data_IF_420010140621
#
_entry.id   IF_420010140621
#
_cell.length_a   1.000
_cell.length_b   1.000
_cell.length_c   1.000
_cell.angle_alpha   90.00
_cell.angle_beta   90.00
_cell.angle_gamma   90.00
#
_symmetry.space_group_name_H-M   'P 1'
#
loop_
_entity.id
_entity.type
_entity.pdbx_description
1 polymer ?
#
# COMPACT_ATOMS: atom_id res chain seq x y z
N UNK A 1 -18.51 4.03 4.86
CA UNK A 1 -17.71 5.23 4.53
C UNK A 1 -16.32 4.33 5.49
N UNK A 2 -15.60 3.79 4.18
CA UNK A 2 -14.24 3.01 4.20
C UNK A 2 -13.80 4.31 4.84
N UNK A 3 -12.92 3.35 6.29
CA UNK A 3 -12.16 4.29 6.90
C UNK A 3 -11.04 4.35 6.56
N UNK A 4 -10.53 5.61 6.08
CA UNK A 4 -9.31 5.98 5.34
C UNK A 4 -7.99 5.92 6.93
N UNK A 5 -6.65 6.07 6.31
CA UNK A 5 -5.81 5.42 7.55
C UNK A 5 -4.83 6.36 6.94
N UNK A 6 -3.54 7.24 8.29
CA UNK A 6 -2.62 7.48 7.80
C UNK A 6 -1.21 6.56 7.66
N UNK A 7 -0.33 6.78 6.66
CA UNK A 7 0.56 5.57 5.79
C UNK A 7 1.57 5.11 7.21
N UNK A 8 1.66 6.21 8.47
CA UNK A 8 2.08 5.62 9.46
C UNK A 8 1.42 4.62 10.22
N UNK A 9 -0.02 4.57 10.27
CA UNK A 9 -0.41 3.63 10.90
C UNK A 9 -0.87 2.20 10.45
N UNK A 10 -0.46 2.11 8.86
CA UNK A 10 -0.27 0.97 8.58
C UNK A 10 1.45 0.37 8.41
N UNK A 11 0.50 -1.01 8.65
CA UNK A 11 1.61 -2.28 8.58
C UNK A 11 1.41 -2.87 7.30
N UNK A 12 0.01 -3.27 6.82
CA UNK A 12 -0.22 -3.68 5.59
C UNK A 12 -1.35 -2.96 4.95
N UNK A 13 -1.18 -2.58 3.72
CA UNK A 13 -2.28 -1.73 2.76
C UNK A 13 -1.77 -0.78 1.71
N UNK A 14 -2.91 -0.30 1.34
CA UNK A 14 -3.32 0.19 -0.22
C UNK A 14 -3.31 1.38 -0.18
N UNK A 15 -2.87 2.20 -1.73
CA UNK A 15 -3.46 3.59 -1.79
C UNK A 15 -3.76 3.48 -2.89
N UNK A 16 -5.08 4.26 -3.66
CA UNK A 16 -5.56 4.38 -4.69
C UNK A 16 -4.77 4.59 -5.85
N UNK A 17 -3.79 5.42 -5.51
CA UNK A 17 -2.84 6.28 -6.71
C UNK A 17 -1.66 5.00 -6.73
N UNK A 18 -1.72 3.84 -6.20
CA UNK A 18 -0.69 3.12 -7.11
C UNK A 18 0.31 2.81 -5.84
N UNK A 19 -0.03 2.16 -4.46
CA UNK A 19 0.99 2.59 -3.08
C UNK A 19 0.47 1.15 -2.55
N UNK A 20 1.73 0.76 -2.44
CA UNK A 20 1.21 -0.33 -0.93
C UNK A 20 2.81 -0.03 0.00
N UNK A 21 1.94 -0.59 1.32
CA UNK A 21 3.00 -0.50 2.53
C UNK A 21 2.59 -1.88 3.01
N UNK A 22 3.83 -2.79 3.24
CA UNK A 22 3.98 -3.97 3.37
C UNK A 22 4.92 -4.27 4.32
N UNK A 23 4.67 -3.83 5.95
CA UNK A 23 6.24 -3.65 6.50
C UNK A 23 6.30 -5.28 6.87
N UNK A 24 5.64 -6.44 6.65
CA UNK A 24 6.22 -7.68 7.11
C UNK A 24 6.97 -8.27 5.99
N UNK A 25 7.42 -7.67 4.87
CA UNK A 25 8.41 -8.30 4.04
C UNK A 25 9.64 -7.74 4.32
N UNK A 26 10.59 -7.80 3.35
CA UNK A 26 12.25 -7.29 3.47
C UNK A 26 12.32 -5.83 3.43
N UNK A 27 12.62 -5.31 3.92
CA UNK A 27 12.88 -3.98 3.93
C UNK A 27 13.25 -2.84 2.98
N UNK A 28 13.46 -3.53 1.87
CA UNK A 28 13.76 -3.16 0.31
C UNK A 28 12.23 -2.85 -0.47
N UNK A 29 11.32 -3.50 0.14
CA UNK A 29 9.81 -4.14 -0.37
C UNK A 29 9.01 -3.77 0.50
N UNK A 30 8.99 -2.65 1.76
CA UNK A 30 8.07 -2.16 2.66
C UNK A 30 7.28 -1.29 1.99
N UNK A 31 7.72 -0.48 0.88
CA UNK A 31 6.87 0.57 0.14
C UNK A 31 7.12 0.64 -1.49
N UNK A 32 6.25 -0.09 -1.70
CA UNK A 32 6.05 0.43 -3.46
C UNK A 32 5.19 0.42 -4.06
N UNK A 33 5.56 1.66 -5.33
CA UNK A 33 4.70 2.11 -6.17
C UNK A 33 4.38 1.14 -6.89
N UNK A 34 3.29 0.77 -8.14
CA UNK A 34 2.66 -0.30 -8.85
C UNK A 34 2.34 1.19 -9.90
N UNK A 35 2.37 0.51 -11.13
CA UNK A 35 1.21 1.35 -11.99
C UNK A 35 -0.04 0.38 -12.12
N UNK A 36 -1.13 1.35 -12.29
CA UNK A 36 -2.51 0.53 -12.27
C UNK A 36 -3.07 0.56 -13.30
N UNK A 37 -3.02 -0.42 -14.14
CA UNK A 37 -3.49 -0.77 -15.30
C UNK A 37 -4.95 -0.28 -15.87
N UNK A 38 -6.01 0.18 -17.06
CA UNK A 38 -7.17 0.69 -17.03
C UNK A 38 -8.09 -0.82 -17.01
N UNK A 39 -7.82 -1.44 -16.44
CA UNK A 39 -8.15 -2.76 -16.02
C UNK A 39 -8.31 -3.47 -14.68
N UNK A 40 -7.60 -2.13 -13.76
CA UNK A 40 -7.08 -2.23 -12.51
C UNK A 40 -6.52 -3.38 -11.99
N UNK A 41 -5.18 -3.90 -12.76
CA UNK A 41 -4.38 -4.89 -12.36
C UNK A 41 -3.37 -3.55 -12.07
N UNK A 42 -2.33 -4.41 -10.93
CA UNK A 42 -0.91 -3.78 -10.49
C UNK A 42 -0.02 -4.66 -10.99
N UNK A 43 1.02 -3.49 -11.81
CA UNK A 43 1.57 -4.02 -12.48
C UNK A 43 3.36 -3.19 -11.76
N UNK A 44 4.74 -3.52 -12.00
CA UNK A 44 5.88 -2.90 -12.09
C UNK A 44 6.19 -2.60 -10.82
N UNK A 45 6.19 -3.20 -9.98
CA UNK A 45 6.42 -2.48 -8.57
C UNK A 45 7.70 -2.36 -8.55
N UNK A 46 7.64 -0.82 -8.05
CA UNK A 46 9.27 -0.22 -7.88
C UNK A 46 9.36 0.02 -6.75
N UNK A 47 9.88 0.18 -5.83
CA UNK A 47 10.65 0.58 -4.62
C UNK A 47 10.34 2.11 -4.42
N UNK A 48 10.01 2.38 -3.32
CA UNK A 48 9.92 3.88 -2.84
C UNK A 48 10.00 4.74 -1.82
N UNK A 49 10.52 5.61 -1.94
CA UNK A 49 10.48 6.17 -0.07
C UNK A 49 9.53 6.63 0.64
N UNK A 50 9.35 5.87 2.03
CA UNK A 50 7.98 6.47 2.36
C UNK A 50 7.86 8.17 2.76
N UNK A 51 8.33 9.03 2.64
CA UNK A 51 8.25 10.51 2.23
C UNK A 51 7.78 10.40 1.00
N UNK A 52 7.90 10.10 -0.01
CA UNK A 52 7.45 10.07 -1.49
C UNK A 52 5.82 9.84 -1.70
N UNK A 53 5.21 9.41 -0.59
CA UNK A 53 3.87 8.64 -0.84
C UNK A 53 3.04 9.23 -0.13
N UNK A 54 1.43 9.48 -0.19
CA UNK A 54 0.71 9.75 0.21
C UNK A 54 1.00 9.77 1.62
N UNK A 55 0.62 10.56 2.78
CA UNK A 55 0.80 10.32 4.35
C UNK A 55 -0.98 9.88 4.65
N UNK A 56 -1.50 9.93 4.15
CA UNK A 56 -3.22 10.16 4.01
C UNK A 56 -3.83 9.19 3.51
N UNK A 57 -4.88 8.50 3.45
CA UNK A 57 -6.14 8.04 2.19
C UNK A 57 -6.02 7.20 2.12
N UNK A 58 -5.16 6.29 3.27
CA UNK A 58 -5.52 4.91 2.96
C UNK A 58 -5.64 3.45 3.26
N UNK A 59 -6.31 2.74 3.06
CA UNK A 59 -6.99 1.31 2.77
C UNK A 59 -6.27 0.26 4.05
N UNK A 60 -6.74 0.00 4.83
CA UNK A 60 -5.50 -1.04 5.55
C UNK A 60 -6.05 -2.54 5.24
N UNK A 61 -5.54 -3.35 4.61
CA UNK A 61 -5.39 -4.55 4.21
C UNK A 61 -5.39 -5.51 5.40
N UNK A 62 -6.57 -5.87 6.22
CA UNK A 62 -6.43 -6.67 7.33
C UNK A 62 -5.86 -7.74 7.38
N UNK A 63 -5.32 -8.44 8.31
CA UNK A 63 -4.68 -9.58 8.12
C UNK A 63 -6.17 -10.67 8.14
N UNK A 64 -6.36 -11.17 6.65
CA UNK A 64 -7.72 -12.35 6.49
C UNK A 64 -7.29 -13.44 7.78
N UNK A 65 -7.40 -13.45 8.83
CA UNK A 65 -7.62 -14.50 9.63
C UNK A 65 -9.17 -15.26 9.05
N UNK A 66 -9.24 -16.28 8.95
CA UNK A 66 -10.28 -17.22 8.59
C UNK A 66 -10.99 -17.23 7.60
N UNK A 67 -10.54 -18.24 6.60
CA UNK A 67 -11.36 -19.23 6.94
C UNK A 67 -10.57 -20.40 6.10
#
# INVERSE_FOLDING_TARGET
MEKKFKATDIQIGFHPEGYRIDKTTSPIDFYTKWEITPEGKWINPKPTCFHSMPQEGWYKAGNIKGT
#
